data_IF_471192749501
#
_entry.id   IF_471192749501
#
_cell.length_a   1.000
_cell.length_b   1.000
_cell.length_c   1.000
_cell.angle_alpha   90.00
_cell.angle_beta   90.00
_cell.angle_gamma   90.00
#
_symmetry.space_group_name_H-M   'P 1'
#
loop_
_entity.id
_entity.type
_entity.pdbx_description
1 polymer ?
#
# COMPACT_ATOMS: atom_id res chain seq x y z
N UNK A 1 26.74 -15.57 -22.51
CA UNK A 1 27.16 -14.43 -22.06
C UNK A 1 26.37 -14.47 -20.78
N UNK A 2 27.45 -15.02 -19.46
CA UNK A 2 26.96 -14.64 -18.25
C UNK A 2 27.59 -13.48 -17.20
N UNK A 3 25.96 -12.85 -17.19
CA UNK A 3 26.95 -11.48 -16.50
C UNK A 3 26.91 -12.22 -15.58
N UNK A 4 27.97 -11.55 -15.11
CA UNK A 4 28.95 -11.21 -13.99
C UNK A 4 27.90 -10.85 -12.71
N UNK A 5 27.48 -11.67 -11.43
CA UNK A 5 26.69 -11.03 -10.21
C UNK A 5 27.66 -10.01 -9.80
N UNK A 6 27.24 -8.60 -10.38
CA UNK A 6 27.61 -7.64 -9.49
C UNK A 6 27.50 -7.93 -7.85
N UNK A 7 27.17 -8.91 -7.35
CA UNK A 7 27.12 -8.52 -5.69
C UNK A 7 28.57 -8.76 -5.47
N UNK A 8 28.83 -7.76 -4.45
CA UNK A 8 30.43 -8.04 -3.90
C UNK A 8 29.87 -8.47 -2.96
N UNK A 9 30.97 -9.75 -3.02
CA UNK A 9 31.32 -10.90 -2.07
C UNK A 9 30.79 -10.26 0.07
N UNK A 10 29.49 -10.74 0.39
CA UNK A 10 29.25 -10.53 1.67
C UNK A 10 28.48 -9.32 1.95
N UNK A 11 28.60 -8.40 0.56
CA UNK A 11 27.26 -6.90 1.29
C UNK A 11 25.76 -7.41 0.70
N UNK A 12 24.93 -7.24 1.31
CA UNK A 12 23.52 -7.39 0.83
C UNK A 12 22.38 -6.56 1.36
N UNK A 13 21.56 -5.92 0.23
CA UNK A 13 20.57 -5.03 0.56
C UNK A 13 20.29 -5.17 2.60
N UNK A 14 19.53 -6.36 2.58
CA UNK A 14 18.74 -6.59 3.31
C UNK A 14 19.31 -6.49 4.65
N UNK A 15 20.26 -6.93 4.81
CA UNK A 15 21.57 -6.05 6.00
C UNK A 15 22.22 -5.09 6.06
N UNK A 16 22.78 -4.80 5.16
CA UNK A 16 23.42 -3.34 4.83
C UNK A 16 22.73 -1.93 4.97
N UNK A 17 21.34 -2.17 3.98
CA UNK A 17 20.83 -0.76 3.76
C UNK A 17 19.51 -0.97 4.71
N UNK A 18 18.88 -1.98 5.81
CA UNK A 18 17.81 -1.85 6.66
C UNK A 18 17.58 -0.54 7.06
N UNK A 19 18.20 0.64 7.12
CA UNK A 19 17.74 1.44 7.76
C UNK A 19 18.01 3.11 6.80
N UNK A 20 18.54 2.41 5.56
CA UNK A 20 18.54 3.33 4.47
C UNK A 20 17.91 2.96 3.26
N UNK A 21 16.26 2.24 3.47
CA UNK A 21 15.09 2.04 2.76
C UNK A 21 15.04 3.12 1.73
N UNK A 22 14.76 4.28 2.79
CA UNK A 22 14.50 5.56 1.63
C UNK A 22 15.20 5.99 0.62
N UNK A 23 16.51 5.71 1.21
CA UNK A 23 17.59 5.86 -0.06
C UNK A 23 17.45 5.28 -1.24
N UNK A 24 17.36 3.79 -0.75
CA UNK A 24 17.26 3.31 -1.97
C UNK A 24 15.72 3.21 -2.68
N UNK A 25 14.71 3.47 -2.26
CA UNK A 25 13.74 3.60 -3.06
C UNK A 25 13.70 5.37 -4.36
N UNK A 26 14.82 6.16 -3.35
CA UNK A 26 14.67 6.79 -4.24
C UNK A 26 15.76 6.94 -5.34
N UNK A 27 16.74 5.51 -5.19
CA UNK A 27 17.24 5.54 -6.46
C UNK A 27 16.63 5.01 -7.26
N UNK A 28 16.16 3.94 -7.45
CA UNK A 28 15.25 3.41 -8.13
C UNK A 28 14.31 4.18 -8.68
N UNK A 29 13.54 4.92 -7.97
CA UNK A 29 12.75 5.93 -8.86
C UNK A 29 13.53 6.83 -9.78
N UNK A 30 14.86 7.42 -9.60
CA UNK A 30 15.63 7.97 -10.71
C UNK A 30 15.79 7.10 -11.59
N UNK A 31 16.25 5.53 -11.58
CA UNK A 31 16.36 4.45 -12.34
C UNK A 31 15.32 4.50 -13.65
N UNK A 32 14.19 4.38 -12.89
CA UNK A 32 13.07 4.13 -13.57
C UNK A 32 12.39 5.46 -14.60
N UNK A 33 13.00 6.69 -13.76
CA UNK A 33 13.14 8.30 -14.76
C UNK A 33 13.96 7.56 -16.01
N UNK A 34 15.46 7.04 -15.73
CA UNK A 34 16.28 7.22 -16.80
C UNK A 34 16.10 6.17 -17.50
N UNK A 35 15.37 5.00 -17.41
CA UNK A 35 14.97 4.00 -18.34
C UNK A 35 13.87 4.66 -19.18
N UNK A 36 13.05 5.75 -18.55
CA UNK A 36 11.79 5.98 -19.27
C UNK A 36 12.74 6.96 -20.20
N UNK A 37 13.42 8.05 -19.97
CA UNK A 37 14.03 8.62 -20.87
C UNK A 37 14.94 7.53 -21.91
N UNK A 38 15.49 6.61 -21.87
CA UNK A 38 16.16 6.01 -22.75
C UNK A 38 14.99 5.43 -23.69
N UNK A 39 13.99 5.05 -23.56
CA UNK A 39 12.88 4.82 -23.84
C UNK A 39 11.85 5.32 -25.24
N UNK A 40 11.81 6.85 -24.32
CA UNK A 40 11.87 8.25 -25.03
C UNK A 40 12.76 8.63 -26.29
N UNK A 41 14.24 8.44 -26.14
CA UNK A 41 15.01 8.40 -27.08
C UNK A 41 15.20 7.37 -28.41
N UNK A 42 15.15 6.06 -27.98
CA UNK A 42 14.98 4.91 -29.16
C UNK A 42 13.68 5.24 -29.75
N UNK A 43 12.59 5.81 -29.42
CA UNK A 43 11.22 5.95 -30.15
C UNK A 43 11.20 6.97 -30.84
N UNK A 44 11.98 7.82 -30.64
CA UNK A 44 12.53 9.48 -31.75
C UNK A 44 13.83 9.14 -32.65
N UNK A 45 14.58 8.04 -32.23
CA UNK A 45 15.35 7.05 -33.21
C UNK A 45 14.73 6.66 -33.97
N UNK A 46 13.86 5.62 -33.67
CA UNK A 46 12.94 4.91 -34.57
C UNK A 46 11.79 5.86 -35.89
N UNK A 47 11.76 6.67 -35.36
CA UNK A 47 10.67 8.50 -35.72
C UNK A 47 11.43 8.35 -36.72
N UNK A 48 12.83 8.88 -36.58
CA UNK A 48 14.05 9.42 -36.85
C UNK A 48 14.42 8.44 -38.77
N UNK A 49 14.82 7.44 -38.12
CA UNK A 49 14.69 6.24 -39.08
C UNK A 49 13.73 6.37 -40.23
N UNK A 50 12.41 6.28 -39.88
CA UNK A 50 11.58 5.95 -40.83
C UNK A 50 11.16 7.12 -41.87
N UNK A 51 11.33 8.49 -41.39
CA UNK A 51 11.56 10.13 -41.88
C UNK A 51 12.51 9.74 -43.09
N UNK A 52 13.75 9.41 -42.49
CA UNK A 52 14.56 9.16 -43.36
C UNK A 52 14.71 8.47 -44.64
N UNK A 53 13.80 7.41 -44.33
CA UNK A 53 13.78 6.40 -45.09
C UNK A 53 12.81 6.71 -46.23
N UNK A 54 11.57 7.58 -45.64
CA UNK A 54 10.83 8.10 -46.58
C UNK A 54 10.98 9.15 -47.40
N UNK A 55 12.39 10.29 -47.03
CA UNK A 55 12.74 11.13 -47.74
C UNK A 55 13.58 10.50 -48.55
N UNK A 56 14.67 9.24 -48.20
CA UNK A 56 14.89 8.59 -49.39
C UNK A 56 14.12 8.24 -50.52
N UNK A 57 13.24 7.43 -50.63
CA UNK A 57 12.40 7.24 -51.31
C UNK A 57 11.75 8.15 -52.21
N UNK A 58 11.19 9.36 -51.36
CA UNK A 58 10.74 10.44 -52.28
C UNK A 58 11.79 11.38 -53.40
N UNK A 59 13.06 11.29 -52.52
CA UNK A 59 14.41 11.58 -53.54
C UNK A 59 14.16 10.34 -54.57
N UNK A 60 14.42 8.77 -54.43
CA UNK A 60 14.57 8.15 -55.34
C UNK A 60 13.14 8.35 -56.42
N UNK A 61 11.62 8.80 -56.43
CA UNK A 61 10.92 8.89 -57.33
C UNK A 61 11.16 10.10 -57.84
N UNK A 62 11.75 10.76 -57.42
CA UNK A 62 12.16 12.36 -57.96
C UNK A 62 12.80 12.00 -59.75
N UNK A 63 13.72 10.63 -59.47
CA UNK A 63 14.53 10.38 -60.66
C UNK A 63 13.76 9.72 -61.70
N UNK A 64 13.00 10.59 -62.36
CA UNK A 64 12.06 10.62 -63.86
C UNK A 64 13.04 10.47 -64.67
N UNK A 65 13.43 8.75 -64.92
CA UNK A 65 13.92 8.22 -66.48
C UNK A 65 12.84 7.85 -66.95
N UNK A 66 12.42 8.52 -67.91
CA UNK A 66 11.24 8.00 -68.98
C UNK A 66 11.82 6.73 -69.75
N UNK A 67 11.24 5.38 -69.92
CA UNK A 67 11.48 4.35 -70.35
C UNK A 67 10.91 4.84 -71.59
N UNK A 68 9.89 5.73 -72.35
CA UNK A 68 9.83 6.02 -73.66
C UNK A 68 10.46 6.09 -74.50
N UNK A 69 11.75 4.84 -74.57
CA UNK A 69 12.57 5.27 -75.96
C UNK A 69 12.55 3.82 -76.94
N UNK A 70 11.77 2.45 -75.94
CA UNK A 70 11.95 1.54 -76.89
C UNK A 70 10.99 0.75 -77.84
N UNK A 71 9.65 1.23 -77.68
CA UNK A 71 8.63 1.27 -78.37
C UNK A 71 7.88 1.82 -79.28
N UNK A 72 8.63 1.61 -80.21
CA UNK A 72 7.85 2.62 -81.73
C UNK A 72 8.31 1.97 -82.93
N UNK A 73 8.36 0.38 -82.88
CA UNK A 73 8.67 -0.18 -84.16
C UNK A 73 7.36 -1.11 -84.10
N UNK A 74 6.55 -0.91 -85.27
CA UNK A 74 5.06 -1.89 -85.52
C UNK A 74 6.24 -2.84 -86.09
N UNK A 75 6.35 -4.04 -86.13
CA UNK A 75 6.55 -5.00 -87.04
C UNK A 75 4.96 -5.97 -86.96
N UNK A 76 4.43 -5.92 -88.17
CA UNK A 76 3.77 -7.09 -88.84
C UNK A 76 2.04 -6.52 -89.67
N UNK A 77 2.56 -7.17 -90.49
CA UNK A 77 1.00 -7.45 -91.65
C UNK A 77 1.10 -6.51 -92.80
N UNK A 78 0.89 -6.09 -94.37
CA UNK A 78 0.67 -7.23 -94.96
C UNK A 78 1.20 -7.27 -96.03
N UNK A 79 1.77 -8.55 -96.80
CA UNK A 79 1.58 -8.98 -97.96
C UNK A 79 2.48 -8.04 -99.20
N UNK A 80 3.12 -8.24 -100.00
CA UNK A 80 3.01 -7.67 -101.65
C UNK A 80 4.79 -8.38 -102.30
N UNK A 81 4.78 -9.32 -103.46
CA UNK A 81 5.86 -9.69 -104.06
C UNK A 81 7.04 -8.74 -104.64
N UNK A 82 7.78 -9.89 -105.47
CA UNK A 82 8.78 -9.40 -106.70
C UNK A 82 9.81 -8.16 -106.42
N UNK A 83 11.09 -8.73 -106.41
CA UNK A 83 12.32 -8.90 -107.31
C UNK A 83 12.81 -8.00 -107.92
N UNK A 84 14.12 -7.85 -107.88
CA UNK A 84 14.93 -7.07 -108.81
C UNK A 84 16.61 -5.85 -107.51
N UNK A 85 17.44 -6.83 -107.71
CA UNK A 85 18.86 -6.31 -108.52
C UNK A 85 19.49 -5.10 -108.08
N UNK A 86 20.80 -5.13 -107.16
CA UNK A 86 21.67 -4.34 -107.54
C UNK A 86 21.85 -2.74 -106.67
N UNK A 87 23.61 -2.90 -106.46
CA UNK A 87 23.98 -1.71 -105.90
C UNK A 87 24.23 -1.71 -104.50
N UNK A 88 26.06 -1.98 -103.61
CA UNK A 88 26.62 -1.61 -104.67
C UNK A 88 26.75 0.00 -104.73
N UNK A 89 27.61 0.53 -103.42
CA UNK A 89 27.96 1.86 -102.68
C UNK A 89 28.80 1.95 -101.38
N UNK A 90 29.80 2.23 -101.69
CA UNK A 90 31.06 2.83 -100.49
C UNK A 90 30.43 4.14 -100.07
N UNK A 91 30.41 4.30 -98.90
CA UNK A 91 30.52 5.55 -98.21
C UNK A 91 30.48 5.55 -96.55
N UNK A 92 31.45 6.51 -96.25
CA UNK A 92 31.92 6.98 -94.89
C UNK A 92 30.64 7.35 -93.88
N UNK A 93 30.83 7.13 -92.57
CA UNK A 93 30.24 7.49 -91.89
C UNK A 93 30.07 7.13 -90.56
N UNK A 94 31.39 7.82 -90.06
CA UNK A 94 31.90 7.77 -88.70
C UNK A 94 31.30 8.91 -88.00
N UNK A 95 31.00 8.70 -86.75
CA UNK A 95 30.61 9.99 -85.66
C UNK A 95 29.26 9.81 -84.82
N UNK A 96 28.06 8.84 -85.35
CA UNK A 96 26.76 9.06 -84.62
C UNK A 96 26.75 8.15 -83.38
N UNK A 97 27.80 7.63 -83.03
CA UNK A 97 27.41 6.18 -82.08
C UNK A 97 28.29 6.79 -80.73
N UNK A 98 28.36 8.03 -80.52
CA UNK A 98 29.15 8.48 -79.13
C UNK A 98 28.17 9.27 -78.20
N UNK A 99 27.06 9.67 -79.08
CA UNK A 99 26.19 10.68 -78.42
C UNK A 99 24.88 9.73 -77.81
N UNK A 100 24.32 8.53 -78.34
CA UNK A 100 23.63 8.17 -77.97
C UNK A 100 24.07 6.77 -76.77
N UNK A 101 25.35 6.19 -77.29
CA UNK A 101 26.10 5.37 -75.99
C UNK A 101 26.32 6.15 -74.72
N UNK A 102 26.71 7.66 -74.88
CA UNK A 102 26.77 8.44 -73.58
C UNK A 102 25.31 8.77 -72.88
N UNK A 103 24.18 8.88 -73.83
CA UNK A 103 23.00 9.17 -72.96
C UNK A 103 22.67 7.72 -72.59
N UNK A 104 23.02 6.41 -73.03
CA UNK A 104 22.97 5.12 -72.48
C UNK A 104 23.58 5.01 -71.00
N UNK A 105 24.43 5.36 -71.24
CA UNK A 105 25.35 4.98 -70.07
C UNK A 105 25.47 6.48 -68.47
N UNK A 106 24.70 7.47 -69.13
CA UNK A 106 24.22 8.34 -68.06
C UNK A 106 22.43 7.98 -67.46
N UNK A 107 21.59 7.39 -68.42
CA UNK A 107 21.01 6.36 -68.15
C UNK A 107 20.78 5.37 -67.14
N UNK A 108 21.99 5.14 -67.48
CA UNK A 108 22.59 3.65 -66.52
C UNK A 108 22.33 3.73 -65.27
N UNK A 109 23.34 5.24 -64.95
CA UNK A 109 23.83 5.53 -64.05
C UNK A 109 23.07 6.09 -63.06
N UNK A 110 22.01 6.72 -64.01
CA UNK A 110 20.82 7.27 -63.25
C UNK A 110 19.85 6.53 -62.52
N UNK A 111 19.85 5.39 -63.00
CA UNK A 111 18.79 3.82 -62.36
C UNK A 111 19.62 3.38 -61.43
N UNK A 112 21.02 3.21 -61.94
CA UNK A 112 21.72 2.55 -60.76
C UNK A 112 21.52 3.73 -59.28
N UNK A 113 21.48 4.99 -59.17
CA UNK A 113 21.35 6.38 -58.14
C UNK A 113 20.33 5.74 -57.55
N UNK A 114 18.89 5.39 -58.65
CA UNK A 114 17.79 5.07 -58.09
C UNK A 114 17.62 4.16 -57.44
N UNK A 115 18.00 3.18 -57.77
CA UNK A 115 18.31 1.39 -57.20
C UNK A 115 18.82 1.87 -56.14
N UNK A 116 20.00 2.53 -55.45
CA UNK A 116 20.83 3.21 -54.60
C UNK A 116 19.87 3.78 -53.25
N UNK A 117 18.94 4.67 -53.82
CA UNK A 117 18.17 5.30 -52.66
C UNK A 117 17.27 4.58 -52.27
N UNK A 118 16.37 3.97 -53.37
CA UNK A 118 15.59 3.01 -52.86
C UNK A 118 15.52 1.91 -52.11
N UNK A 119 17.22 1.25 -52.53
CA UNK A 119 17.71 0.02 -51.46
C UNK A 119 18.11 0.99 -50.21
N UNK A 120 18.93 1.94 -49.76
CA UNK A 120 19.05 2.77 -48.69
C UNK A 120 17.93 3.00 -47.90
N UNK A 121 16.83 3.30 -48.55
CA UNK A 121 15.52 3.46 -47.91
C UNK A 121 14.69 2.06 -47.10
N UNK A 122 14.72 0.96 -48.03
CA UNK A 122 14.17 0.17 -47.28
C UNK A 122 15.34 -0.52 -46.15
N UNK A 123 16.41 -0.56 -46.17
CA UNK A 123 17.47 -0.85 -45.39
C UNK A 123 17.10 -0.19 -43.98
N UNK A 124 16.77 1.49 -44.09
CA UNK A 124 16.51 2.09 -43.30
C UNK A 124 14.88 1.66 -42.59
N UNK A 125 14.10 1.64 -43.23
CA UNK A 125 12.96 0.86 -42.94
C UNK A 125 12.95 -0.48 -42.00
N UNK A 126 13.69 -1.34 -42.65
CA UNK A 126 13.77 -2.41 -41.66
C UNK A 126 14.94 -1.79 -40.30
N UNK A 127 16.14 -1.10 -40.30
CA UNK A 127 16.07 -1.05 -39.16
C UNK A 127 16.01 -0.51 -38.02
N UNK A 128 14.23 0.47 -38.77
CA UNK A 128 13.39 0.79 -37.74
C UNK A 128 12.41 -0.14 -37.05
N UNK A 129 12.12 -1.07 -37.89
CA UNK A 129 11.31 -2.48 -37.29
C UNK A 129 11.83 -3.43 -36.38
N UNK A 130 13.16 -3.80 -36.49
CA UNK A 130 14.24 -4.27 -35.51
C UNK A 130 14.26 -3.75 -34.52
N UNK A 131 14.75 -2.17 -34.58
CA UNK A 131 14.63 -1.19 -33.25
C UNK A 131 13.59 -1.51 -32.55
N UNK A 132 11.87 -1.32 -32.87
CA UNK A 132 11.05 -1.77 -32.40
C UNK A 132 10.72 -3.18 -31.39
N UNK A 133 11.07 -4.21 -32.52
CA UNK A 133 10.98 -5.34 -31.97
C UNK A 133 11.85 -6.19 -31.58
N UNK A 134 13.52 -5.58 -31.36
CA UNK A 134 14.45 -6.09 -30.59
C UNK A 134 14.47 -5.39 -29.39
N UNK A 135 14.17 -3.88 -29.46
CA UNK A 135 15.11 -3.61 -28.52
C UNK A 135 13.78 -2.34 -27.71
N UNK A 136 13.38 -1.50 -28.18
CA UNK A 136 12.18 -0.71 -27.76
C UNK A 136 11.17 -1.57 -26.74
N UNK A 137 10.44 -2.82 -27.91
CA UNK A 137 9.24 -3.36 -26.92
C UNK A 137 10.05 -4.42 -25.93
N UNK A 138 10.85 -4.85 -25.41
CA UNK A 138 11.34 -5.66 -24.64
C UNK A 138 11.74 -4.78 -23.70
N UNK A 139 12.49 -3.54 -23.91
CA UNK A 139 12.44 -2.97 -22.63
C UNK A 139 11.41 -1.83 -22.22
N UNK A 140 10.38 -1.67 -22.85
CA UNK A 140 9.45 -1.52 -22.75
C UNK A 140 8.34 -2.23 -21.48
N UNK A 141 8.08 -3.33 -21.94
CA UNK A 141 7.90 -4.28 -21.22
C UNK A 141 8.35 -4.45 -19.65
N UNK A 142 9.79 -4.86 -20.12
CA UNK A 142 10.70 -4.81 -18.42
C UNK A 142 10.07 -3.47 -17.52
N UNK A 143 10.05 -1.97 -18.13
CA UNK A 143 9.84 -0.73 -17.69
C UNK A 143 8.71 -1.13 -17.06
N UNK A 144 7.38 -1.67 -17.86
CA UNK A 144 5.79 -1.63 -17.29
C UNK A 144 5.72 -2.44 -15.85
N UNK A 145 6.86 -3.99 -16.13
CA UNK A 145 6.93 -4.72 -14.97
C UNK A 145 7.57 -3.85 -14.09
N UNK A 146 8.95 -3.02 -14.16
CA UNK A 146 9.22 -2.41 -13.00
C UNK A 146 8.57 -1.51 -11.89
N UNK A 147 7.98 -0.44 -13.18
CA UNK A 147 6.65 0.32 -12.61
C UNK A 147 5.90 -0.15 -11.56
N UNK A 148 5.10 -1.60 -12.07
CA UNK A 148 4.03 -1.80 -11.54
C UNK A 148 4.92 -2.82 -10.05
N UNK A 149 6.38 -3.20 -9.65
CA UNK A 149 6.69 -3.27 -9.21
C UNK A 149 7.07 -2.84 -7.98
N UNK A 150 7.51 -1.31 -8.31
CA UNK A 150 7.80 -0.37 -7.74
C UNK A 150 6.52 -0.07 -6.33
N UNK A 151 5.55 0.00 -7.44
CA UNK A 151 4.26 0.56 -6.90
C UNK A 151 4.14 -0.34 -5.63
N UNK A 152 4.02 -1.66 -5.92
CA UNK A 152 3.79 -2.78 -4.56
C UNK A 152 4.27 -2.76 -3.54
N UNK A 153 5.79 -2.89 -3.74
CA UNK A 153 6.75 -2.17 -2.63
C UNK A 153 6.66 -1.28 -1.76
N UNK A 154 6.54 0.36 -2.78
CA UNK A 154 6.29 1.70 -1.93
C UNK A 154 4.82 1.38 -0.96
N UNK A 155 4.08 0.55 -1.61
CA UNK A 155 2.43 0.49 -0.82
C UNK A 155 3.00 -0.52 0.41
N UNK A 156 3.63 -1.88 0.29
CA UNK A 156 4.22 -2.82 1.41
C UNK A 156 4.82 -1.70 2.43
N UNK A 157 5.81 -0.71 1.86
CA UNK A 157 6.47 -0.29 2.70
C UNK A 157 5.56 0.92 3.53
N UNK A 158 4.62 1.65 2.95
CA UNK A 158 3.73 2.05 3.81
C UNK A 158 2.81 1.61 4.80
N UNK A 159 2.53 0.49 4.39
CA UNK A 159 1.92 -0.14 5.40
C UNK A 159 2.24 -0.65 6.28
N UNK A 160 3.20 -1.40 5.96
CA UNK A 160 4.22 -1.91 7.56
C UNK A 160 4.74 -0.96 8.46
N UNK A 161 4.71 0.36 8.01
CA UNK A 161 5.26 1.54 8.81
C UNK A 161 3.89 1.85 9.39
N UNK A 162 2.81 2.25 8.92
CA UNK A 162 1.92 2.62 9.35
C UNK A 162 0.94 1.73 10.48
N UNK A 163 1.37 0.46 10.07
CA UNK A 163 0.64 -0.82 10.93
C UNK A 163 1.74 -0.66 12.52
N UNK A 164 2.87 -0.66 12.19
CA UNK A 164 4.40 -0.67 13.30
C UNK A 164 4.14 0.80 14.33
N UNK A 165 3.50 2.03 13.65
CA UNK A 165 2.94 3.07 14.37
C UNK A 165 1.61 2.76 14.88
N UNK A 166 0.59 2.11 14.55
CA UNK A 166 -0.27 1.66 15.18
C UNK A 166 -0.59 1.18 16.47
N UNK A 167 0.21 -0.13 16.71
CA UNK A 167 0.71 -0.47 17.70
C UNK A 167 1.55 0.16 18.55
N UNK A 168 2.44 0.88 18.52
CA UNK A 168 3.48 1.83 19.05
C UNK A 168 2.41 2.92 19.56
N UNK A 169 1.81 3.48 19.14
CA UNK A 169 0.72 4.30 19.61
C UNK A 169 -0.36 3.91 20.70
N UNK A 170 -0.61 2.70 20.30
CA UNK A 170 -1.62 1.81 21.95
C UNK A 170 -0.84 1.59 22.82
N UNK A 171 0.66 0.90 22.37
CA UNK A 171 1.28 0.91 23.75
C UNK A 171 1.19 1.99 24.79
N UNK A 172 2.05 2.94 23.85
CA UNK A 172 1.52 4.49 24.34
C UNK A 172 0.62 4.89 25.32
N UNK A 173 -0.67 4.63 24.64
CA UNK A 173 -1.73 5.11 25.64
C UNK A 173 -1.68 4.23 26.95
N UNK A 174 -1.77 2.83 26.81
CA UNK A 174 -1.70 1.96 27.58
C UNK A 174 -1.00 2.33 28.47
N UNK A 175 0.56 2.42 28.30
CA UNK A 175 1.32 2.93 29.22
C UNK A 175 1.06 4.20 30.01
N UNK A 176 0.76 5.41 29.84
CA UNK A 176 -0.39 6.53 30.07
C UNK A 176 -1.06 6.04 30.87
N UNK A 177 -2.07 5.47 30.96
CA UNK A 177 -3.30 4.64 31.12
C UNK A 177 -2.76 3.75 32.92
N UNK A 178 -1.29 3.11 32.75
CA UNK A 178 -0.77 2.34 33.45
C UNK A 178 -0.32 4.00 34.69
N UNK A 179 0.65 4.76 33.99
CA UNK A 179 1.06 5.28 35.31
C UNK A 179 0.38 6.09 35.31
N UNK A 180 -1.33 6.48 35.04
CA UNK A 180 -2.01 7.21 35.81
C UNK A 180 -2.77 6.45 36.82
N UNK A 181 -2.51 5.54 36.53
CA UNK A 181 -3.03 4.16 37.70
C UNK A 181 -1.90 4.10 38.95
N UNK A 182 -1.18 3.55 38.53
CA UNK A 182 0.32 3.35 39.60
C UNK A 182 0.45 4.90 40.39
N UNK A 183 0.70 5.38 39.53
CA UNK A 183 0.57 6.86 40.84
C UNK A 183 -1.10 7.18 41.74
N UNK A 184 -1.94 7.42 41.43
CA UNK A 184 -3.30 7.09 41.72
C UNK A 184 -3.07 5.91 42.99
N UNK A 185 -2.83 4.54 42.96
CA UNK A 185 -2.98 3.59 44.28
C UNK A 185 -1.30 3.78 45.00
N UNK A 186 -0.52 4.08 44.57
CA UNK A 186 0.59 4.89 45.25
C UNK A 186 0.09 5.99 46.19
N UNK A 187 -0.82 7.02 45.37
CA UNK A 187 -1.15 8.12 46.36
C UNK A 187 -2.16 7.64 47.25
N UNK A 188 -2.81 6.68 47.54
CA UNK A 188 -3.99 5.70 48.41
C UNK A 188 -3.29 4.99 49.21
N UNK A 189 -2.44 4.31 48.74
CA UNK A 189 -1.59 3.60 49.44
C UNK A 189 -0.82 4.22 50.63
N UNK A 190 0.08 5.24 50.35
CA UNK A 190 0.27 5.91 51.40
C UNK A 190 -0.76 6.51 52.34
N UNK A 191 -1.76 7.16 51.65
CA UNK A 191 -2.58 7.72 52.64
C UNK A 191 -3.47 7.10 53.56
N UNK A 192 -3.28 5.22 53.30
CA UNK A 192 -3.89 5.10 54.15
C UNK A 192 -3.19 4.41 55.20
N UNK A 193 -1.71 4.49 54.83
CA UNK A 193 -0.71 4.32 56.03
C UNK A 193 -0.74 5.20 56.69
N UNK A 194 -0.79 6.51 56.56
CA UNK A 194 -0.71 7.80 57.13
C UNK A 194 -1.83 7.86 57.93
N UNK A 195 -2.96 7.24 58.01
CA UNK A 195 -4.16 7.26 58.67
C UNK A 195 -3.83 5.90 59.59
N UNK A 196 -2.83 4.59 59.51
CA UNK A 196 -2.38 4.40 60.61
C UNK A 196 -3.60 2.94 60.10
N UNK A 197 -3.72 2.21 58.78
CA UNK A 197 -3.84 0.74 58.30
C UNK A 197 -2.52 0.12 58.42
N UNK A 198 -2.36 -1.14 58.47
CA UNK A 198 -0.92 -1.90 58.82
C UNK A 198 -0.96 -2.25 57.23
N UNK A 199 0.18 -2.28 56.77
CA UNK A 199 0.59 -3.25 55.52
C UNK A 199 0.20 -3.78 54.94
N UNK A 200 0.05 -4.90 56.11
CA UNK A 200 -0.20 -6.36 56.07
C UNK A 200 -1.77 -6.71 55.74
N UNK A 201 -2.82 -5.88 55.99
CA UNK A 201 -3.93 -5.66 56.18
C UNK A 201 -4.78 -5.26 54.53
N UNK A 202 -3.99 -4.15 54.29
CA UNK A 202 -3.57 -3.73 52.69
C UNK A 202 -3.47 -5.15 51.86
N UNK A 203 -2.53 -5.50 51.93
CA UNK A 203 -1.59 -6.87 51.25
C UNK A 203 -2.52 -7.94 51.40
N UNK A 204 -2.98 -8.39 52.45
CA UNK A 204 -3.57 -9.34 52.32
C UNK A 204 -4.85 -9.52 52.15
N UNK A 205 -5.34 -8.20 51.78
CA UNK A 205 -6.76 -8.23 50.85
C UNK A 205 -6.61 -8.07 49.45
N UNK A 206 -5.51 -7.24 49.37
CA UNK A 206 -5.53 -7.58 47.96
C UNK A 206 -5.22 -9.01 46.95
N UNK A 207 -4.67 -9.68 48.34
CA UNK A 207 -4.16 -11.21 48.05
C UNK A 207 -5.42 -12.17 47.92
N UNK A 208 -6.60 -11.51 48.37
CA UNK A 208 -7.52 -12.29 47.95
C UNK A 208 -8.33 -11.62 46.92
N UNK A 209 -8.00 -10.84 46.55
CA UNK A 209 -8.53 -10.03 45.37
C UNK A 209 -8.60 -10.89 44.10
N UNK A 210 -10.22 -11.31 42.79
CA UNK A 210 -9.56 -11.56 42.21
C UNK A 210 -8.59 -10.99 40.99
N UNK A 211 -8.20 -9.95 41.52
CA UNK A 211 -7.36 -9.33 40.24
C UNK A 211 -5.62 -10.40 40.35
N UNK A 212 -5.65 -10.54 42.17
CA UNK A 212 -4.40 -10.90 42.26
C UNK A 212 -4.43 -12.75 41.81
N UNK A 213 -5.85 -12.80 42.32
CA UNK A 213 -5.97 -14.80 42.29
C UNK A 213 -6.27 -14.65 40.42
N UNK A 214 -5.78 -14.02 39.47
CA UNK A 214 -5.59 -14.69 38.07
C UNK A 214 -3.85 -15.01 38.00
N UNK A 215 -3.78 -16.13 38.53
CA UNK A 215 -2.57 -16.88 37.77
C UNK A 215 -3.15 -17.22 36.07
N UNK A 216 -2.18 -16.37 35.50
CA UNK A 216 -1.58 -17.55 34.51
C UNK A 216 -2.63 -18.14 33.45
N UNK A 217 -4.28 -17.41 33.24
CA UNK A 217 -4.65 -18.19 32.45
C UNK A 217 -3.79 -18.07 31.19
N UNK A 218 -3.11 -18.74 30.50
CA UNK A 218 -2.81 -19.71 29.51
C UNK A 218 -3.64 -19.06 28.16
N UNK A 219 -2.77 -18.00 27.28
CA UNK A 219 -2.96 -17.74 26.25
C UNK A 219 -4.14 -19.20 25.49
N UNK A 220 -5.44 -18.88 25.87
CA UNK A 220 -6.28 -19.88 24.90
C UNK A 220 -6.53 -18.92 23.32
N UNK A 221 -5.63 -19.59 22.11
CA UNK A 221 -6.01 -18.54 20.92
C UNK A 221 -6.75 -17.85 20.23
N UNK A 222 -7.93 -18.04 20.72
CA UNK A 222 -9.00 -18.17 19.96
C UNK A 222 -10.21 -16.50 20.19
N UNK A 223 -9.43 -15.64 20.53
CA UNK A 223 -9.68 -13.70 20.77
C UNK A 223 -8.84 -13.40 19.70
N UNK A 224 -8.82 -13.40 18.61
CA UNK A 224 -8.73 -12.80 17.66
C UNK A 224 -9.29 -11.30 17.77
N UNK A 225 -8.61 -10.45 18.41
CA UNK A 225 -8.70 -9.51 18.35
C UNK A 225 -8.99 -8.51 16.75
N UNK A 226 -10.47 -8.50 15.69
CA UNK A 226 -10.37 -8.51 14.49
C UNK A 226 -9.31 -7.04 14.09
N UNK A 227 -8.53 -7.82 13.34
CA UNK A 227 -7.22 -7.04 12.76
C UNK A 227 -8.25 -5.91 12.00
N UNK A 228 -7.49 -5.10 11.89
CA UNK A 228 -8.41 -3.96 10.50
C UNK A 228 -7.66 -4.77 9.37
N UNK A 229 -8.69 -5.32 8.09
CA UNK A 229 -9.11 -6.19 7.29
C UNK A 229 -7.39 -6.29 6.74
N UNK A 230 -6.98 -7.63 6.57
CA UNK A 230 -5.72 -7.77 6.06
C UNK A 230 -6.42 -8.73 4.54
N UNK A 231 -6.43 -7.67 4.00
CA UNK A 231 -6.02 -8.56 2.42
C UNK A 231 -4.70 -9.39 2.34
N UNK A 232 -4.99 -11.07 2.26
CA UNK A 232 -4.27 -11.56 2.32
C UNK A 232 -3.81 -11.72 0.57
N UNK A 233 -2.30 -11.56 0.62
CA UNK A 233 -2.27 -11.89 -0.91
C UNK A 233 -1.76 -13.70 -1.04
N UNK A 234 -2.91 -14.20 -1.51
CA UNK A 234 -2.46 -15.54 -2.61
C UNK A 234 -2.43 -15.34 -3.85
N UNK A 235 -2.02 -16.26 -4.65
CA UNK A 235 -1.95 -15.87 -6.04
C UNK A 235 -1.84 -17.06 -6.75
N UNK A 236 -1.98 -16.18 -7.91
CA UNK A 236 -2.64 -16.76 -9.28
C UNK A 236 -3.48 -17.98 -9.41
N UNK A 237 -4.63 -17.40 -10.35
CA UNK A 237 -5.33 -18.07 -11.42
C UNK A 237 -6.24 -17.47 -12.44
N UNK A 238 -6.22 -17.58 -13.21
CA UNK A 238 -7.09 -17.06 -14.50
C UNK A 238 -8.51 -17.18 -14.61
N UNK A 239 -8.88 -15.95 -15.26
CA UNK A 239 -10.47 -16.71 -16.27
C UNK A 239 -11.30 -15.48 -16.07
N UNK A 240 -11.36 -14.39 -17.58
CA UNK A 240 -12.53 -14.01 -18.39
C UNK A 240 -13.88 -13.68 -17.32
N UNK A 241 -14.30 -11.95 -17.54
CA UNK A 241 -15.64 -11.84 -18.22
C UNK A 241 -16.72 -11.38 -17.10
N UNK A 242 -16.86 -9.99 -17.62
CA UNK A 242 -18.28 -9.28 -18.07
C UNK A 242 -19.22 -8.68 -16.54
N UNK A 243 -19.37 -6.92 -17.12
CA UNK A 243 -20.16 -6.15 -17.16
C UNK A 243 -20.99 -6.17 -15.66
N UNK A 244 -20.86 -4.71 -15.20
CA UNK A 244 -21.69 -3.75 -14.70
C UNK A 244 -23.44 -4.05 -13.99
N UNK A 245 -23.28 -2.97 -13.19
CA UNK A 245 -24.15 -3.02 -12.12
C UNK A 245 -25.69 -2.57 -12.05
N UNK A 246 -26.80 -2.99 -11.04
CA UNK A 246 -28.06 -2.44 -10.55
C UNK A 246 -28.53 -3.00 -10.03
N UNK A 247 -29.31 -1.81 -9.27
CA UNK A 247 -30.35 -1.82 -8.28
C UNK A 247 -30.44 -2.38 -6.11
N UNK A 248 -30.90 -1.68 -5.93
CA UNK A 248 -31.62 -1.54 -4.40
C UNK A 248 -33.57 -1.45 -5.25
N UNK A 249 -34.13 -1.35 -3.95
CA UNK A 249 -34.40 -1.91 -2.82
C UNK A 249 -35.46 -2.63 -2.34
N UNK A 250 -36.01 -2.73 -0.97
CA UNK A 250 -37.32 -3.07 -0.45
C UNK A 250 -37.18 -4.33 0.51
N UNK A 251 -37.71 -4.78 1.46
CA UNK A 251 -38.36 -4.15 2.56
C UNK A 251 -38.67 -5.13 3.87
N UNK A 252 -39.20 -4.51 4.80
CA UNK A 252 -40.01 -5.74 6.27
C UNK A 252 -38.84 -6.57 7.01
N UNK A 253 -39.05 -7.34 8.32
CA UNK A 253 -39.86 -5.93 9.45
C UNK A 253 -39.20 -6.86 10.68
N UNK A 254 -39.07 -6.57 11.91
CA UNK A 254 -39.40 -6.27 13.04
C UNK A 254 -38.64 -6.77 14.16
N UNK A 255 -37.83 -6.84 14.90
CA UNK A 255 -37.50 -7.09 16.78
C UNK A 255 -36.38 -6.46 16.89
N UNK A 256 -36.77 -6.09 18.07
CA UNK A 256 -37.16 -5.80 19.29
C UNK A 256 -35.99 -4.99 20.25
N UNK A 257 -36.40 -3.43 20.69
CA UNK A 257 -35.31 -3.02 21.77
C UNK A 257 -35.83 -3.55 23.18
N UNK A 258 -34.03 -3.72 23.84
CA UNK A 258 -34.43 -3.64 25.38
C UNK A 258 -34.90 -2.09 26.02
N UNK A 259 -35.90 -2.04 26.88
CA UNK A 259 -35.89 -1.13 27.58
C UNK A 259 -35.36 -0.32 28.81
N UNK A 260 -34.82 0.44 29.34
CA UNK A 260 -34.64 0.89 30.87
C UNK A 260 -35.23 1.01 31.70
N UNK A 261 -34.98 0.42 33.23
CA UNK A 261 -35.33 0.15 34.01
C UNK A 261 -35.69 1.53 35.09
N UNK A 262 -36.84 1.36 35.85
CA UNK A 262 -37.00 2.79 36.32
C UNK A 262 -36.79 2.31 37.89
N UNK A 263 -36.34 3.94 39.09
CA UNK A 263 -35.62 4.25 39.91
C UNK A 263 -37.04 3.58 41.07
N UNK A 264 -36.05 2.75 42.66
CA UNK A 264 -37.33 2.80 43.55
C UNK A 264 -37.54 3.90 44.53
N UNK A 265 -38.69 3.86 44.96
CA UNK A 265 -39.69 5.02 45.49
C UNK A 265 -39.11 5.31 46.98
N UNK A 266 -39.70 6.56 47.02
CA UNK A 266 -39.55 7.23 48.45
C UNK A 266 -40.92 7.09 49.00
N UNK A 267 -41.21 6.43 50.22
CA UNK A 267 -42.69 6.95 51.11
C UNK A 267 -42.73 8.27 51.73
N UNK A 268 -44.18 8.82 51.55
CA UNK A 268 -44.65 10.32 51.81
C UNK A 268 -45.23 10.28 53.22
N UNK A 269 -45.08 10.80 53.94
CA UNK A 269 -45.56 11.19 55.05
C UNK A 269 -47.24 12.05 54.96
N UNK A 270 -48.05 11.40 55.60
CA UNK A 270 -49.48 12.17 55.37
C UNK A 270 -49.84 12.29 56.68
N UNK A 271 -49.98 13.84 57.45
CA UNK A 271 -50.20 13.82 58.88
C UNK A 271 -51.64 14.49 58.48
N UNK A 272 -52.78 13.93 59.58
CA UNK A 272 -53.96 13.98 60.07
C UNK A 272 -54.49 14.14 61.47
N UNK A 273 -54.89 15.53 62.02
CA UNK A 273 -55.13 15.33 63.31
C UNK A 273 -56.58 14.57 63.54
N UNK A 274 -57.03 14.69 64.91
CA UNK A 274 -58.37 15.20 65.18
C UNK A 274 -59.16 13.70 65.86
N UNK A 275 -58.70 13.70 67.03
CA UNK A 275 -59.54 14.05 68.46
C UNK A 275 -60.41 12.80 69.24
N UNK A 276 -60.67 11.93 70.08
CA UNK A 276 -61.60 11.63 70.76
C UNK A 276 -61.30 9.97 71.75
N UNK A 277 -61.26 10.66 73.29
CA UNK A 277 -61.98 9.93 74.52
C UNK A 277 -60.92 8.60 75.02
N UNK A 278 -60.30 8.53 76.42
CA UNK A 278 -59.80 7.97 77.22
C UNK A 278 -60.71 6.55 77.83
N UNK A 279 -59.97 5.43 78.33
CA UNK A 279 -59.34 5.67 79.57
C UNK A 279 -58.52 5.03 79.86
N UNK A 280 -57.46 5.26 80.71
CA UNK A 280 -56.15 4.70 81.53
C UNK A 280 -56.03 3.01 82.30
N UNK A 281 -55.37 2.44 82.61
CA UNK A 281 -54.22 2.64 83.30
C UNK A 281 -53.17 3.08 83.51
N UNK A 282 -52.17 3.38 84.39
CA UNK A 282 -51.18 3.86 85.15
C UNK A 282 -49.68 3.24 84.75
N UNK A 283 -48.59 4.34 84.91
CA UNK A 283 -47.38 4.11 84.97
C UNK A 283 -46.88 3.48 83.60
N UNK A 284 -45.62 3.85 83.01
CA UNK A 284 -44.53 4.88 83.64
C UNK A 284 -43.87 5.43 82.95
N UNK A 285 -43.22 6.44 83.41
CA UNK A 285 -42.81 8.01 83.08
C UNK A 285 -41.09 7.29 82.29
N UNK A 286 -41.09 7.60 81.05
CA UNK A 286 -40.16 7.48 80.34
C UNK A 286 -39.96 9.19 79.75
N UNK A 287 -39.68 10.21 80.37
CA UNK A 287 -39.00 11.29 80.03
C UNK A 287 -38.97 11.12 78.41
N UNK A 288 -39.33 12.14 77.97
CA UNK A 288 -39.19 12.61 76.35
C UNK A 288 -37.79 13.30 76.46
N UNK A 289 -36.84 12.65 76.48
CA UNK A 289 -35.43 12.98 76.53
C UNK A 289 -35.58 13.81 75.12
N UNK A 290 -35.29 15.26 74.68
CA UNK A 290 -34.42 15.40 73.58
C UNK A 290 -33.91 15.01 72.81
N UNK A 291 -34.40 14.65 71.69
CA UNK A 291 -33.47 14.25 70.19
C UNK A 291 -32.35 14.56 70.10
N UNK A 292 -31.40 14.13 70.77
CA UNK A 292 -30.01 15.30 70.81
C UNK A 292 -29.09 15.21 69.15
N UNK A 293 -29.68 16.51 68.84
CA UNK A 293 -29.47 16.81 67.16
C UNK A 293 -27.24 16.19 67.01
N UNK A 294 -27.28 16.69 68.19
CA UNK A 294 -25.10 16.18 68.10
C UNK A 294 -25.15 14.20 67.94
N UNK A 295 -26.12 13.42 68.39
CA UNK A 295 -26.20 11.82 68.40
C UNK A 295 -27.10 11.81 67.16
N UNK A 296 -27.56 13.03 65.94
CA UNK A 296 -28.26 12.54 64.84
C UNK A 296 -26.72 12.70 64.21
N UNK A 297 -25.89 13.86 64.31
CA UNK A 297 -24.92 14.17 63.42
C UNK A 297 -24.33 13.22 63.86
N UNK A 298 -24.00 12.94 64.37
CA UNK A 298 -23.04 11.19 65.05
C UNK A 298 -23.11 10.29 64.33
N UNK A 299 -24.14 9.77 63.65
CA UNK A 299 -24.67 8.86 63.28
C UNK A 299 -24.88 9.27 61.41
N UNK A 300 -24.77 10.48 61.38
CA UNK A 300 -24.78 11.12 60.07
C UNK A 300 -23.30 10.98 59.26
N UNK A 301 -22.32 11.47 60.28
CA UNK A 301 -21.21 11.70 60.07
C UNK A 301 -20.64 9.71 60.03
N UNK A 302 -19.32 10.05 58.83
CA UNK A 302 -19.07 8.39 59.14
C UNK A 302 -17.84 7.86 60.59
N UNK A 303 -17.91 7.08 60.73
CA UNK A 303 -17.17 6.83 61.87
C UNK A 303 -15.78 6.77 61.96
N UNK A 304 -15.06 7.13 62.43
CA UNK A 304 -13.39 7.11 61.83
C UNK A 304 -12.86 5.72 62.03
N UNK A 305 -13.50 4.72 62.20
CA UNK A 305 -13.82 3.67 61.73
C UNK A 305 -14.12 3.38 60.64
N UNK A 306 -15.44 3.65 59.91
CA UNK A 306 -15.78 3.67 58.73
C UNK A 306 -15.16 4.04 57.79
N UNK A 307 -14.54 5.06 57.78
CA UNK A 307 -13.30 6.46 56.87
C UNK A 307 -11.94 5.22 56.53
N UNK A 308 -11.55 4.54 57.90
CA UNK A 308 -11.19 3.29 57.64
C UNK A 308 -11.30 2.53 56.49
N UNK A 309 -12.33 2.03 56.69
CA UNK A 309 -12.18 0.90 56.22
C UNK A 309 -12.85 1.12 54.71
N UNK A 310 -13.54 2.65 54.42
CA UNK A 310 -13.41 3.09 52.87
C UNK A 310 -12.46 3.64 52.31
N UNK A 311 -11.22 3.91 52.92
CA UNK A 311 -10.02 3.98 52.56
C UNK A 311 -8.93 2.80 52.23
N UNK A 312 -9.20 1.54 52.89
CA UNK A 312 -8.85 0.79 52.86
C UNK A 312 -9.44 -0.30 51.52
N UNK A 313 -11.10 -0.02 51.30
CA UNK A 313 -11.76 -0.73 50.31
C UNK A 313 -10.98 0.01 49.03
N UNK A 314 -10.78 1.57 49.38
CA UNK A 314 -10.70 2.48 48.08
C UNK A 314 -8.54 1.96 47.54
N UNK A 315 -7.84 2.23 48.54
CA UNK A 315 -6.79 1.68 48.12
C UNK A 315 -6.70 0.23 47.42
N UNK A 316 -7.21 -0.57 48.20
CA UNK A 316 -7.07 -1.94 47.33
C UNK A 316 -7.70 -2.33 45.99
N UNK A 317 -8.95 -1.02 46.17
CA UNK A 317 -9.47 -0.63 43.99
C UNK A 317 -8.62 -0.31 43.39
N UNK A 318 -7.84 0.90 44.02
CA UNK A 318 -6.75 1.08 42.92
C UNK A 318 -5.19 0.82 42.39
N UNK A 319 -5.22 -0.26 43.85
CA UNK A 319 -4.11 -1.44 43.21
C UNK A 319 -4.85 -2.19 42.43
N UNK A 320 -5.58 -3.01 42.06
CA UNK A 320 -6.88 -3.25 41.16
C UNK A 320 -6.30 -2.84 40.17
N UNK A 321 -7.04 -1.47 40.17
CA UNK A 321 -6.71 -1.12 38.80
C UNK A 321 -5.94 -1.17 37.83
N UNK A 322 -4.47 -0.28 38.98
CA UNK A 322 -3.32 -0.24 38.46
C UNK A 322 -2.47 -1.82 38.29
N UNK A 323 -2.77 -2.86 38.61
CA UNK A 323 -2.66 -4.19 38.28
C UNK A 323 -3.01 -4.80 36.65
N UNK A 324 -4.59 -4.14 36.82
CA UNK A 324 -5.07 -4.67 35.68
C UNK A 324 -4.48 -3.67 34.40
N UNK A 325 -4.30 -2.46 34.27
CA UNK A 325 -3.45 -1.75 33.74
C UNK A 325 -2.51 -1.41 33.42
N UNK A 326 -1.61 -2.43 34.22
CA UNK A 326 -0.35 -3.20 34.08
C UNK A 326 -0.24 -4.17 33.18
N UNK A 327 -1.43 -4.93 32.91
CA UNK A 327 -1.28 -6.26 32.51
C UNK A 327 -1.77 -6.21 31.24
N UNK A 328 -2.54 -5.18 30.94
CA UNK A 328 -3.25 -4.55 29.69
C UNK A 328 -2.05 -3.77 28.80
N UNK A 329 -0.86 -3.04 29.49
CA UNK A 329 -0.10 -2.42 28.64
C UNK A 329 1.17 -3.26 28.62
N UNK A 330 1.51 -4.67 29.66
CA UNK A 330 1.84 -5.36 28.76
C UNK A 330 1.72 -6.54 27.68
N UNK A 331 0.26 -6.52 27.35
CA UNK A 331 0.00 -6.88 26.05
C UNK A 331 0.20 -6.54 25.60
N UNK A 332 -0.44 -4.92 25.22
CA UNK A 332 0.26 -3.89 23.93
C UNK A 332 1.65 -3.89 23.87
N UNK A 333 2.22 -3.98 25.25
CA UNK A 333 4.35 -3.94 24.69
C UNK A 333 4.37 -5.15 23.65
N UNK A 334 3.74 -6.28 24.41
CA UNK A 334 4.39 -7.46 23.47
C UNK A 334 3.78 -7.55 22.05
N UNK A 335 2.63 -6.83 22.00
CA UNK A 335 2.10 -6.81 20.32
C UNK A 335 3.12 -5.77 19.64
N UNK A 336 3.50 -4.46 20.55
CA UNK A 336 4.61 -3.44 19.49
C UNK A 336 5.87 -4.17 19.23
N UNK A 337 6.40 -5.06 19.75
CA UNK A 337 7.42 -5.62 19.83
C UNK A 337 7.18 -6.58 18.22
N UNK A 338 6.47 -7.75 18.98
CA UNK A 338 6.35 -8.78 17.50
C UNK A 338 5.70 -7.48 16.23
N UNK A 339 5.16 -6.41 16.21
CA UNK A 339 5.25 -5.53 15.11
C UNK A 339 6.51 -5.04 14.96
N UNK A 340 7.34 -4.68 15.71
CA UNK A 340 9.19 -4.04 15.49
C UNK A 340 9.63 -5.01 15.03
N UNK A 341 9.41 -6.59 15.20
CA UNK A 341 10.33 -7.45 14.79
C UNK A 341 9.97 -7.89 13.30
N UNK A 342 8.59 -8.00 13.03
CA UNK A 342 7.26 -8.19 11.90
C UNK A 342 7.80 -7.00 10.71
N UNK A 343 8.10 -5.66 10.91
CA UNK A 343 8.52 -4.43 10.19
C UNK A 343 10.08 -4.55 9.76
N UNK A 344 11.07 -5.09 10.67
CA UNK A 344 12.34 -5.32 10.19
C UNK A 344 12.33 -6.54 9.00
N UNK A 345 11.84 -7.50 9.65
CA UNK A 345 11.42 -8.85 8.45
C UNK A 345 10.79 -8.34 7.40
N UNK A 346 10.33 -7.60 7.64
CA UNK A 346 9.30 -6.85 5.97
C UNK A 346 10.22 -6.01 5.80
N UNK A 347 11.12 -5.31 6.06
CA UNK A 347 11.80 -4.41 5.09
C UNK A 347 12.91 -5.09 4.65
N UNK A 348 13.89 -6.21 5.53
CA UNK A 348 14.61 -7.13 4.99
C UNK A 348 14.09 -7.60 3.71
N UNK A 349 12.78 -8.43 3.42
CA UNK A 349 11.69 -8.84 2.37
C UNK A 349 12.31 -7.88 1.46
N UNK A 350 11.79 -6.83 1.52
CA UNK A 350 11.37 -5.65 0.56
C UNK A 350 12.73 -5.11 0.19
N UNK A 351 14.04 -4.84 0.73
CA UNK A 351 15.13 -4.63 0.48
C UNK A 351 15.94 -5.98 -0.42
N UNK A 352 15.60 -7.44 -0.11
CA UNK A 352 15.56 -8.07 -1.11
C UNK A 352 15.26 -8.56 -2.13
N UNK A 353 13.71 -8.08 -2.82
CA UNK A 353 13.15 -7.40 -3.72
C UNK A 353 13.55 -6.49 -4.31
N UNK A 354 14.12 -5.34 -3.85
CA UNK A 354 15.12 -4.38 -4.70
C UNK A 354 16.51 -4.70 -4.86
N UNK A 355 16.80 -5.49 -4.50
CA UNK A 355 18.06 -6.19 -4.73
C UNK A 355 18.04 -7.34 -5.78
N UNK A 356 17.52 -8.19 -5.63
CA UNK A 356 16.56 -9.36 -6.58
C UNK A 356 16.86 -8.65 -8.40
N UNK A 357 15.88 -7.13 -8.21
CA UNK A 357 15.55 -6.90 -9.09
C UNK A 357 16.92 -6.00 -10.12
N UNK A 358 17.89 -6.31 -9.18
CA UNK A 358 19.37 -5.35 -9.94
C UNK A 358 20.31 -6.39 -10.62
N UNK A 359 20.28 -7.94 -10.17
CA UNK A 359 21.06 -8.75 -10.35
C UNK A 359 20.35 -9.83 -11.83
N UNK A 360 19.10 -9.99 -11.77
CA UNK A 360 18.48 -10.26 -13.29
C UNK A 360 17.96 -9.50 -13.86
#
# INVERSE_FOLDING_TARGET
MEVARTTIPGLSFPTDLLFNLDAVRKHCTADLATHNACLSMLKGRMQLEHYYATELARLADQFKIDDEDDSNDPVGAEHGAIDGKRGADDDDGDGGNDRTSRSSTLKEALRGLRAQYTNTSVQHKALAANLDEDVYQPMHTLYKYLVKKESKLTVCTTRVRKQTKAFEEHYRKQHIKFDKHFKDASTTYAQAMDVGIAREIIHNQYLASPVHLRPHEKHHPDKRTTPPPTHSLDPAATSDAVSSPQHSPELITTIGTPAKPPPPSSPHITVSDGTGNTPRPRSTSMSRSTLDGTKLVSWLLPSGQQKKDNLLITSVKAIETAETSRHECRVAWNGFEDARVALFRSIQSILNDYQVRWIH
#
